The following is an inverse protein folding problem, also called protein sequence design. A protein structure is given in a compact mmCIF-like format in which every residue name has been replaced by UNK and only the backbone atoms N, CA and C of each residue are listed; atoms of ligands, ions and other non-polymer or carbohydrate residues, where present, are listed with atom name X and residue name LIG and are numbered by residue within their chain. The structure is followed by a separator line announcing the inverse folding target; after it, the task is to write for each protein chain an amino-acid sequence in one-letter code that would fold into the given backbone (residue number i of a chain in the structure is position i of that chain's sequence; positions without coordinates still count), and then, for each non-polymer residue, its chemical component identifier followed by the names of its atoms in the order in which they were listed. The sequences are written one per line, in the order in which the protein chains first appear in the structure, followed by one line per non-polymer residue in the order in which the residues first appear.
data_IF_576014087924
#
_entry.id   IF_576014087924
#
_cell.length_a   1.000
_cell.length_b   1.000
_cell.length_c   1.000
_cell.angle_alpha   90.00
_cell.angle_beta   90.00
_cell.angle_gamma   90.00
#
_symmetry.space_group_name_H-M   'P 1'
#
loop_
_entity.id
_entity.type
_entity.pdbx_description
1 polymer ?
#
# COMPACT_ATOMS: atom_id res chain seq x y z
N UNK A 1 65.83 -3.31 -31.62
CA UNK A 1 63.85 -3.63 -31.93
C UNK A 1 63.13 -3.04 -30.91
N UNK A 2 62.88 -1.48 -31.66
CA UNK A 2 62.39 -0.70 -30.43
C UNK A 2 60.66 -0.54 -30.43
N UNK A 3 60.20 -1.02 -29.32
CA UNK A 3 58.69 -1.04 -29.30
C UNK A 3 58.62 0.42 -29.80
N UNK A 4 57.97 0.92 -30.31
CA UNK A 4 57.12 1.77 -30.48
C UNK A 4 55.62 1.96 -29.18
N UNK A 5 55.39 2.38 -28.33
CA UNK A 5 54.22 2.06 -27.37
C UNK A 5 53.49 3.92 -28.27
N UNK A 6 52.11 3.27 -28.49
CA UNK A 6 51.61 4.00 -29.08
C UNK A 6 50.95 4.78 -27.79
N UNK A 7 51.05 5.91 -27.96
CA UNK A 7 50.25 6.84 -26.94
C UNK A 7 49.25 7.82 -27.35
N UNK A 8 48.09 6.98 -26.63
CA UNK A 8 46.60 6.66 -27.14
C UNK A 8 45.97 8.10 -26.11
N UNK A 9 46.95 9.20 -25.86
CA UNK A 9 46.21 10.29 -24.86
C UNK A 9 47.22 11.52 -25.42
N UNK A 10 47.87 11.52 -26.14
CA UNK A 10 48.76 12.61 -26.51
C UNK A 10 47.98 13.43 -27.44
N UNK A 11 46.86 13.73 -27.15
CA UNK A 11 46.49 15.19 -28.15
C UNK A 11 45.55 15.70 -27.15
N UNK A 12 45.07 17.22 -27.42
CA UNK A 12 44.12 17.92 -26.65
C UNK A 12 42.78 17.81 -27.17
N UNK A 13 42.15 16.90 -26.13
CA UNK A 13 40.89 16.38 -26.71
C UNK A 13 39.59 17.40 -27.49
N UNK A 14 38.99 17.44 -28.08
CA UNK A 14 38.26 18.67 -28.03
C UNK A 14 37.09 18.53 -27.14
N UNK A 15 37.20 19.27 -26.18
CA UNK A 15 35.67 19.47 -25.19
C UNK A 15 34.82 19.86 -25.48
N UNK A 16 33.80 18.90 -25.93
CA UNK A 16 32.43 18.34 -26.39
C UNK A 16 32.20 20.30 -25.93
N UNK A 17 31.43 20.79 -26.98
CA UNK A 17 31.07 22.15 -26.38
C UNK A 17 29.94 21.47 -25.99
N UNK A 18 29.51 21.63 -23.94
CA UNK A 18 28.42 21.64 -22.98
C UNK A 18 27.70 22.30 -23.90
N UNK A 19 26.58 21.40 -24.88
CA UNK A 19 25.76 21.77 -24.91
C UNK A 19 25.02 21.83 -23.38
N UNK A 20 24.63 22.99 -23.24
CA UNK A 20 23.67 22.69 -21.66
C UNK A 20 22.46 22.63 -22.24
N UNK A 21 22.26 21.36 -22.41
CA UNK A 21 20.48 20.61 -22.28
C UNK A 21 20.24 21.57 -20.86
N UNK A 22 19.80 22.76 -21.17
CA UNK A 22 18.70 23.32 -20.54
C UNK A 22 17.82 22.16 -20.25
N UNK A 23 17.80 21.67 -19.22
CA UNK A 23 16.41 20.36 -18.91
C UNK A 23 15.26 21.64 -18.76
N UNK A 24 14.36 22.06 -19.51
CA UNK A 24 13.27 22.46 -19.57
C UNK A 24 12.50 21.30 -18.20
N UNK A 25 12.49 21.61 -16.97
CA UNK A 25 11.55 21.19 -16.09
C UNK A 25 10.43 21.10 -16.50
N UNK A 26 9.83 20.00 -17.30
CA UNK A 26 8.70 19.80 -17.30
C UNK A 26 7.76 20.45 -16.18
N UNK A 27 6.94 20.96 -16.31
CA UNK A 27 5.97 21.57 -15.51
C UNK A 27 4.47 20.82 -16.17
N UNK A 28 4.89 20.00 -15.53
CA UNK A 28 3.07 19.04 -15.51
C UNK A 28 2.08 19.64 -15.22
N UNK A 29 1.90 20.94 -14.48
CA UNK A 29 1.05 21.51 -14.26
C UNK A 29 0.33 22.49 -14.88
N UNK A 30 0.98 22.83 -15.92
CA UNK A 30 1.10 23.24 -17.09
C UNK A 30 -0.07 22.80 -18.48
N UNK A 31 0.02 21.67 -18.26
CA UNK A 31 -0.21 20.84 -19.25
C UNK A 31 -1.78 20.83 -19.21
N UNK A 32 -2.83 20.56 -20.21
CA UNK A 32 -3.66 20.16 -19.89
C UNK A 32 -4.22 18.55 -19.50
N UNK A 33 -5.20 17.89 -19.61
CA UNK A 33 -6.04 16.94 -19.12
C UNK A 33 -5.31 15.76 -20.62
N UNK A 34 -5.42 16.19 -21.80
CA UNK A 34 -5.19 15.96 -23.08
C UNK A 34 -4.07 15.64 -22.84
N UNK A 35 -3.10 16.40 -22.73
CA UNK A 35 -1.33 16.60 -23.07
C UNK A 35 -0.55 15.77 -22.14
N UNK A 36 -1.40 15.73 -21.10
CA UNK A 36 -0.70 14.65 -20.02
C UNK A 36 -0.78 13.79 -19.98
N UNK A 37 -2.12 13.28 -20.51
CA UNK A 37 -2.37 11.83 -20.50
C UNK A 37 -1.97 11.60 -21.81
N UNK A 38 -1.53 12.04 -22.72
CA UNK A 38 -0.39 11.46 -23.93
C UNK A 38 0.93 11.75 -23.55
N UNK A 39 1.53 12.42 -22.95
CA UNK A 39 2.93 12.38 -22.29
C UNK A 39 3.11 11.24 -21.51
N UNK A 40 2.51 10.50 -20.99
CA UNK A 40 3.13 9.59 -19.49
C UNK A 40 3.11 8.04 -20.40
N UNK A 41 2.72 7.42 -21.20
CA UNK A 41 3.29 6.57 -22.25
C UNK A 41 4.25 6.26 -22.98
N UNK A 42 4.85 7.75 -23.04
CA UNK A 42 6.13 7.84 -23.51
C UNK A 42 7.24 8.75 -22.38
N UNK A 43 6.91 8.22 -21.09
CA UNK A 43 7.73 9.58 -20.37
C UNK A 43 8.73 8.30 -19.55
N UNK A 44 9.80 9.33 -20.01
CA UNK A 44 11.37 8.94 -19.60
C UNK A 44 11.40 9.00 -17.85
N UNK A 45 12.36 8.38 -17.43
CA UNK A 45 12.64 8.12 -16.16
C UNK A 45 12.48 9.53 -15.76
N UNK A 46 13.25 11.04 -15.82
CA UNK A 46 13.09 12.33 -15.58
C UNK A 46 11.97 13.04 -15.79
N UNK A 47 10.59 12.35 -15.93
CA UNK A 47 9.36 12.60 -16.14
C UNK A 47 8.12 11.94 -15.75
N UNK A 48 8.49 11.02 -15.65
CA UNK A 48 7.50 9.73 -15.52
C UNK A 48 6.89 9.97 -14.00
N UNK A 49 7.52 10.45 -13.28
CA UNK A 49 7.16 10.63 -11.84
C UNK A 49 6.57 12.23 -11.84
N UNK A 50 6.88 12.91 -11.92
CA UNK A 50 6.11 14.16 -12.43
C UNK A 50 5.21 14.42 -13.15
N UNK A 51 4.78 13.35 -14.04
CA UNK A 51 3.47 13.47 -14.92
C UNK A 51 2.96 12.51 -14.10
N UNK A 52 3.01 11.42 -13.37
CA UNK A 52 2.25 10.23 -13.01
C UNK A 52 1.52 11.34 -11.40
N UNK A 53 2.12 12.06 -10.73
CA UNK A 53 2.12 12.85 -10.05
C UNK A 53 0.90 13.59 -10.18
N UNK A 54 1.23 14.43 -11.04
CA UNK A 54 -0.06 15.28 -11.70
C UNK A 54 -1.01 14.74 -11.84
N UNK A 55 -0.72 13.41 -12.42
CA UNK A 55 -2.36 13.09 -12.83
C UNK A 55 -2.82 12.11 -11.50
N UNK A 56 -2.27 11.73 -10.62
CA UNK A 56 -2.83 11.68 -9.77
C UNK A 56 -3.11 12.42 -8.86
N UNK A 57 -2.74 13.73 -8.53
CA UNK A 57 -2.91 14.90 -7.76
C UNK A 57 -4.80 15.61 -8.48
N UNK A 58 -4.74 15.64 -9.61
CA UNK A 58 -5.92 15.54 -10.22
C UNK A 58 -6.74 14.80 -10.19
N UNK A 59 -6.74 13.41 -9.95
CA UNK A 59 -7.26 12.62 -9.49
C UNK A 59 -8.05 11.90 -10.89
N UNK A 60 -7.14 11.81 -11.85
CA UNK A 60 -7.51 11.98 -13.87
C UNK A 60 -7.57 10.52 -14.03
N UNK A 61 -8.87 9.62 -13.75
CA UNK A 61 -9.39 8.18 -14.33
C UNK A 61 -9.42 8.22 -15.77
N UNK A 62 -9.29 8.96 -16.48
CA UNK A 62 -9.00 8.91 -18.07
C UNK A 62 -7.44 9.05 -18.31
N UNK A 63 -6.55 8.76 -17.26
CA UNK A 63 -5.32 8.61 -17.53
C UNK A 63 -4.69 7.60 -16.72
N UNK A 64 -5.38 6.30 -16.27
CA UNK A 64 -5.67 5.18 -15.70
C UNK A 64 -5.22 4.29 -17.19
N UNK A 65 -5.76 4.51 -17.96
CA UNK A 65 -4.73 3.79 -19.46
C UNK A 65 -3.50 3.90 -19.98
N UNK A 66 -3.19 5.13 -19.70
CA UNK A 66 -1.93 5.74 -20.27
C UNK A 66 -0.87 5.49 -18.99
N UNK A 67 -1.14 5.29 -17.65
CA UNK A 67 -0.44 4.89 -16.66
C UNK A 67 -0.31 3.18 -16.67
N UNK A 68 -1.05 2.96 -17.01
CA UNK A 68 -0.87 1.30 -16.96
C UNK A 68 -0.27 0.76 -18.55
N UNK A 69 0.08 1.45 -19.44
CA UNK A 69 0.71 1.64 -20.72
C UNK A 69 1.83 1.73 -20.41
N UNK A 70 2.53 2.72 -19.73
CA UNK A 70 3.43 3.27 -19.23
C UNK A 70 3.95 1.97 -18.03
N UNK A 71 3.33 1.25 -17.64
CA UNK A 71 3.89 -0.23 -16.89
C UNK A 71 4.36 -1.02 -17.84
N UNK A 72 3.56 -1.50 -19.25
CA UNK A 72 3.55 -2.16 -19.77
C UNK A 72 4.34 -2.44 -20.53
N UNK A 73 5.06 -0.67 -21.19
CA UNK A 73 6.29 -0.96 -21.67
C UNK A 73 7.65 -0.84 -20.96
N UNK A 74 7.37 -1.51 -19.79
CA UNK A 74 9.22 -1.89 -18.85
C UNK A 74 8.60 -3.19 -18.25
N UNK A 75 7.70 -4.05 -19.15
CA UNK A 75 7.68 -5.43 -18.60
C UNK A 75 9.08 -5.79 -18.70
N UNK A 76 9.55 -6.75 -17.94
CA UNK A 76 10.99 -7.54 -17.56
C UNK A 76 11.74 -7.21 -17.45
N UNK A 77 11.99 -5.86 -16.92
CA UNK A 77 12.89 -4.91 -16.05
C UNK A 77 13.19 -4.40 -14.82
N UNK A 78 12.19 -5.31 -14.05
CA UNK A 78 11.83 -5.41 -12.63
C UNK A 78 12.22 -6.27 -11.89
N UNK A 79 13.48 -7.36 -12.54
CA UNK A 79 13.73 -8.27 -11.50
C UNK A 79 14.35 -7.98 -10.25
N UNK A 80 15.45 -7.56 -10.31
CA UNK A 80 15.94 -6.54 -9.11
C UNK A 80 16.13 -5.78 -8.83
N UNK A 81 15.24 -5.02 -9.20
CA UNK A 81 15.50 -3.14 -9.40
C UNK A 81 13.97 -2.62 -9.27
N UNK A 82 13.83 -1.41 -8.80
CA UNK A 82 12.70 -0.72 -9.12
C UNK A 82 12.75 -0.31 -10.51
N UNK A 83 11.89 -0.47 -10.89
CA UNK A 83 11.80 0.08 -12.12
C UNK A 83 11.05 1.46 -11.89
N UNK A 84 11.63 3.09 -12.08
CA UNK A 84 10.67 4.38 -11.81
C UNK A 84 9.44 4.12 -12.53
N UNK A 85 9.67 4.21 -13.75
CA UNK A 85 7.96 4.22 -14.27
C UNK A 85 7.12 3.17 -14.04
N UNK A 86 7.61 2.30 -13.54
CA UNK A 86 6.29 1.24 -13.43
C UNK A 86 6.11 1.90 -11.66
N UNK A 87 6.54 2.22 -11.08
CA UNK A 87 6.97 2.61 -9.31
C UNK A 87 5.74 4.08 -9.89
N UNK A 88 6.54 4.76 -10.09
CA UNK A 88 5.50 6.21 -10.38
C UNK A 88 4.09 5.91 -11.13
N UNK A 89 3.90 4.93 -11.94
CA UNK A 89 2.68 4.54 -12.70
C UNK A 89 1.50 4.14 -11.67
N UNK A 90 2.60 3.21 -10.59
CA UNK A 90 1.59 2.39 -9.92
C UNK A 90 1.08 3.09 -8.52
N UNK A 91 2.34 3.59 -8.14
CA UNK A 91 1.83 5.32 -7.03
C UNK A 91 0.77 6.00 -7.71
N UNK A 92 0.69 6.58 -8.79
CA UNK A 92 -0.78 7.66 -8.87
C UNK A 92 -1.72 6.69 -9.35
N UNK A 93 -1.70 5.02 -9.93
CA UNK A 93 -2.76 4.50 -9.66
C UNK A 93 -3.57 4.20 -8.22
N UNK A 94 -2.73 3.82 -7.58
CA UNK A 94 -3.42 4.14 -6.00
C UNK A 94 -3.57 5.60 -5.45
N UNK A 95 -3.62 6.15 -6.21
CA UNK A 95 -3.39 7.89 -5.67
C UNK A 95 -4.98 7.99 -6.45
N UNK A 96 -5.08 7.52 -7.54
CA UNK A 96 -6.21 7.99 -8.39
C UNK A 96 -7.37 7.05 -7.82
N UNK A 97 -7.52 5.87 -7.45
CA UNK A 97 -8.39 5.35 -6.53
C UNK A 97 -9.71 4.81 -7.29
N UNK A 98 -9.68 4.94 -8.49
CA UNK A 98 -10.98 4.53 -9.10
C UNK A 98 -11.12 3.17 -9.59
N UNK A 99 -12.26 2.63 -9.65
CA UNK A 99 -12.42 0.80 -10.16
C UNK A 99 -11.74 0.47 -11.35
N UNK A 100 -11.52 1.41 -12.27
CA UNK A 100 -10.31 1.48 -13.44
C UNK A 100 -9.46 1.41 -13.16
N UNK A 101 -8.69 2.37 -12.20
CA UNK A 101 -7.00 2.08 -11.61
C UNK A 101 -6.82 0.78 -10.49
N UNK A 102 -8.00 0.40 -10.37
CA UNK A 102 -7.96 -1.29 -9.35
C UNK A 102 -8.13 -2.44 -10.35
N UNK A 103 -8.63 -2.42 -11.34
CA UNK A 103 -8.81 -3.45 -12.11
C UNK A 103 -7.11 -3.76 -13.19
N UNK A 104 -6.98 -2.06 -13.35
CA UNK A 104 -5.32 -1.91 -14.10
C UNK A 104 -4.26 -2.64 -13.15
N UNK A 105 -4.32 -2.39 -12.12
CA UNK A 105 -3.33 -3.00 -10.73
C UNK A 105 -3.54 -4.54 -10.96
N UNK A 106 -4.60 -5.11 -10.90
CA UNK A 106 -5.27 -6.47 -11.23
C UNK A 106 -4.94 -7.19 -12.69
N UNK A 107 -4.48 -6.81 -13.48
CA UNK A 107 -4.23 -6.81 -14.73
C UNK A 107 -2.80 -6.61 -14.75
N UNK A 108 -2.13 -5.65 -14.52
CA UNK A 108 -0.17 -5.76 -14.44
C UNK A 108 -0.18 -7.00 -13.84
N UNK A 109 -0.29 -7.56 -12.56
CA UNK A 109 -0.31 -8.34 -11.72
C UNK A 109 -0.40 -9.92 -12.42
N UNK A 110 -1.66 -10.27 -12.90
CA UNK A 110 -1.44 -11.10 -13.75
C UNK A 110 -1.53 -11.39 -14.88
N UNK A 111 -0.92 -10.66 -15.49
CA UNK A 111 0.31 -10.87 -16.92
C UNK A 111 1.46 -10.51 -16.58
N UNK A 112 1.64 -10.91 -15.40
CA UNK A 112 3.39 -10.80 -14.90
C UNK A 112 3.92 -9.33 -15.87
N UNK A 113 3.53 -8.54 -15.75
CA UNK A 113 4.11 -7.13 -16.29
C UNK A 113 4.94 -6.45 -15.31
N UNK A 114 4.64 -6.96 -14.20
CA UNK A 114 5.38 -6.68 -12.69
C UNK A 114 6.35 -7.51 -12.24
N UNK A 115 7.84 -7.40 -11.66
CA UNK A 115 8.33 -8.06 -10.90
C UNK A 115 8.94 -7.58 -10.45
N UNK A 116 9.35 -8.17 -8.86
CA UNK A 116 10.41 -7.85 -8.17
C UNK A 116 10.00 -6.84 -7.09
N UNK A 117 10.58 -5.83 -6.76
CA UNK A 117 10.21 -4.99 -6.20
C UNK A 117 8.76 -3.83 -7.06
N UNK A 118 8.86 -4.20 -7.79
CA UNK A 118 7.58 -3.53 -8.74
C UNK A 118 6.47 -4.40 -8.04
N UNK A 119 6.81 -5.56 -8.11
CA UNK A 119 5.65 -6.62 -7.66
C UNK A 119 4.81 -6.38 -6.53
N UNK A 120 5.91 -5.87 -5.50
CA UNK A 120 5.87 -5.77 -4.20
C UNK A 120 4.61 -4.41 -4.32
N UNK A 121 5.42 -3.27 -5.28
CA UNK A 121 4.46 -2.35 -4.85
C UNK A 121 2.95 -2.22 -5.64
N UNK A 122 2.76 -3.21 -6.61
CA UNK A 122 1.73 -3.85 -7.14
C UNK A 122 0.60 -4.42 -6.10
N UNK A 123 0.90 -5.44 -5.92
CA UNK A 123 0.49 -6.08 -4.46
C UNK A 123 0.03 -5.25 -3.48
N UNK A 124 0.99 -4.13 -2.71
CA UNK A 124 0.41 -2.94 -2.14
C UNK A 124 -0.64 -2.05 -2.45
N UNK A 125 -0.28 -1.59 -3.79
CA UNK A 125 -1.86 -0.93 -4.47
C UNK A 125 -2.58 -1.85 -4.57
N UNK A 126 -2.52 -2.60 -4.68
CA UNK A 126 -4.22 -3.64 -5.06
C UNK A 126 -4.70 -3.93 -3.56
N UNK A 127 -3.84 -4.07 -2.52
CA UNK A 127 -4.32 -4.23 -0.64
C UNK A 127 -5.38 -2.87 -0.85
N UNK A 128 -4.81 -1.81 -1.15
CA UNK A 128 -5.45 -0.51 -0.53
C UNK A 128 -6.19 -0.34 -0.98
N UNK A 129 -6.39 -0.40 -2.42
CA UNK A 129 -7.62 0.11 -3.40
C UNK A 129 -8.69 -1.24 -3.16
N UNK A 130 -8.35 -2.52 -2.24
CA UNK A 130 -8.93 -4.01 -1.75
C UNK A 130 -9.48 -4.43 -3.31
N UNK A 131 -8.79 -4.24 -4.34
CA UNK A 131 -8.36 -4.51 -5.45
C UNK A 131 -8.94 -6.37 -5.69
N UNK A 132 -10.07 -6.82 -6.25
CA UNK A 132 -10.15 -8.21 -6.16
C UNK A 132 -9.37 -9.09 -7.14
N UNK A 133 -8.27 -9.43 -6.34
CA UNK A 133 -7.21 -10.33 -7.02
C UNK A 133 -8.14 -11.53 -7.11
N UNK A 134 -7.80 -12.70 -8.43
CA UNK A 134 -8.54 -14.11 -8.36
C UNK A 134 -7.84 -15.08 -7.20
N UNK A 135 -8.16 -15.91 -6.78
CA UNK A 135 -7.52 -16.21 -5.31
C UNK A 135 -6.47 -17.50 -5.78
N UNK A 136 -6.23 -17.96 -7.01
CA UNK A 136 -4.81 -18.42 -7.43
C UNK A 136 -3.76 -18.06 -7.21
N UNK A 137 -3.80 -16.47 -7.81
CA UNK A 137 -2.91 -14.95 -7.93
C UNK A 137 -2.45 -15.24 -6.22
N UNK A 138 -3.57 -15.06 -5.19
CA UNK A 138 -3.22 -14.47 -4.21
C UNK A 138 -2.50 -15.51 -3.36
N UNK A 139 -3.23 -17.07 -3.49
CA UNK A 139 -2.59 -18.24 -2.84
C UNK A 139 -1.12 -18.48 -3.43
N UNK A 140 -0.91 -18.52 -4.68
CA UNK A 140 0.72 -18.38 -4.95
C UNK A 140 2.03 -16.88 -3.92
N UNK A 141 0.82 -15.47 -4.17
CA UNK A 141 1.83 -14.40 -3.52
C UNK A 141 1.85 -14.75 -2.04
N UNK A 142 0.90 -15.48 -1.81
CA UNK A 142 1.23 -16.22 0.29
C UNK A 142 2.31 -17.24 0.24
N UNK A 143 2.92 -18.00 -0.65
CA UNK A 143 4.01 -18.65 -0.60
C UNK A 143 4.96 -17.82 -1.59
N UNK A 144 5.33 -16.53 -1.80
CA UNK A 144 5.98 -16.10 -2.17
C UNK A 144 7.39 -15.75 -0.98
N UNK A 145 8.52 -15.90 -2.14
CA UNK A 145 10.01 -16.23 -0.94
C UNK A 145 10.08 -14.91 -0.50
N UNK A 146 9.85 -13.43 -1.11
CA UNK A 146 9.46 -11.79 -0.51
C UNK A 146 8.55 -12.02 0.61
N UNK A 147 9.04 -11.56 1.59
CA UNK A 147 8.25 -11.30 2.81
C UNK A 147 7.06 -10.23 2.96
N UNK A 148 7.95 -9.11 1.73
CA UNK A 148 6.80 -7.74 1.78
C UNK A 148 5.32 -8.49 0.85
N UNK A 149 5.72 -9.03 -0.26
CA UNK A 149 4.66 -10.19 -1.37
C UNK A 149 3.54 -10.66 -0.62
N UNK A 150 4.39 -11.47 0.49
CA UNK A 150 3.73 -12.24 1.17
C UNK A 150 2.41 -11.62 2.58
N UNK A 151 3.23 -10.66 2.86
CA UNK A 151 2.29 -9.75 3.54
C UNK A 151 1.08 -8.85 2.83
N UNK A 152 1.35 -8.54 1.81
CA UNK A 152 0.51 -7.16 1.22
C UNK A 152 -0.44 -8.15 0.57
N UNK A 153 -0.14 -9.48 -0.16
CA UNK A 153 -0.98 -10.44 -0.06
C UNK A 153 -1.50 -11.41 0.64
N UNK A 154 -1.74 -10.78 2.04
CA UNK A 154 -2.35 -11.22 3.23
C UNK A 154 -3.54 -10.22 3.08
N UNK A 155 -2.67 -8.74 3.10
CA UNK A 155 -3.83 -7.77 3.11
C UNK A 155 -5.06 -7.59 1.95
N UNK A 156 -4.81 -8.48 0.97
CA UNK A 156 -5.54 -8.99 -0.27
C UNK A 156 -6.90 -9.96 -0.14
N UNK A 157 -6.12 -10.71 0.70
CA UNK A 157 -6.95 -11.95 0.77
C UNK A 157 -8.04 -11.56 1.12
N UNK A 158 -9.03 -12.90 0.51
CA UNK A 158 -10.41 -12.89 0.64
C UNK A 158 -11.09 -14.50 1.41
N UNK A 159 -12.24 -14.23 2.26
CA UNK A 159 -12.24 -15.64 2.70
C UNK A 159 -12.53 -16.96 1.99
N UNK A 160 -11.81 -17.18 0.76
CA UNK A 160 -11.69 -18.52 0.14
C UNK A 160 -11.02 -19.50 1.05
N UNK A 161 -11.72 -20.98 0.23
CA UNK A 161 -11.31 -21.88 0.57
C UNK A 161 -9.38 -22.45 0.84
N UNK A 162 -9.18 -21.49 0.26
CA UNK A 162 -7.83 -22.08 -0.44
C UNK A 162 -6.64 -21.42 0.62
N UNK A 163 -7.28 -19.48 0.78
CA UNK A 163 -6.34 -18.63 1.37
C UNK A 163 -6.25 -18.99 3.33
N UNK A 164 -7.12 -19.47 3.56
CA UNK A 164 -7.47 -19.26 5.28
C UNK A 164 -6.09 -20.58 5.90
N UNK A 165 -6.02 -22.00 5.06
CA UNK A 165 -5.39 -22.59 5.87
C UNK A 165 -3.76 -22.01 5.37
N UNK A 166 -3.29 -21.56 4.59
CA UNK A 166 -2.74 -20.62 4.42
C UNK A 166 -1.64 -19.44 5.49
N UNK A 167 -2.91 -18.69 5.40
CA UNK A 167 -2.98 -17.55 6.17
C UNK A 167 -2.86 -18.06 7.83
N UNK A 168 -3.31 -19.26 8.29
CA UNK A 168 -3.17 -19.90 9.65
C UNK A 168 -1.86 -20.39 9.17
N UNK A 169 -1.27 -20.95 8.39
CA UNK A 169 0.45 -21.21 8.16
C UNK A 169 1.24 -20.05 8.45
N UNK A 170 1.01 -19.10 8.02
CA UNK A 170 1.42 -17.63 8.26
C UNK A 170 1.48 -16.93 9.39
N UNK A 171 0.79 -17.35 10.41
CA UNK A 171 0.69 -16.80 11.57
C UNK A 171 2.02 -16.96 12.31
N UNK A 172 2.63 -17.85 11.83
CA UNK A 172 4.47 -18.61 12.36
C UNK A 172 4.86 -18.46 11.59
N UNK A 173 5.09 -17.26 10.40
CA UNK A 173 6.19 -16.50 9.67
C UNK A 173 7.18 -16.37 10.50
N UNK A 174 8.21 -16.09 10.10
CA UNK A 174 9.40 -15.96 10.70
C UNK A 174 9.91 -13.99 10.51
N UNK A 175 9.07 -13.75 9.49
CA UNK A 175 8.87 -12.43 9.57
C UNK A 175 7.48 -11.86 10.38
N UNK A 176 7.84 -10.94 10.96
CA UNK A 176 6.49 -10.17 12.34
C UNK A 176 5.90 -9.90 11.25
N UNK A 177 6.04 -9.28 9.88
CA UNK A 177 4.90 -8.31 9.22
C UNK A 177 4.07 -9.12 8.36
N UNK A 178 4.86 -10.19 7.93
CA UNK A 178 3.63 -11.12 7.62
C UNK A 178 2.77 -12.21 8.31
N UNK A 179 3.24 -12.40 9.62
CA UNK A 179 2.23 -12.89 10.48
C UNK A 179 1.48 -11.92 11.27
N UNK A 180 2.02 -10.61 11.51
CA UNK A 180 0.11 -9.90 11.74
C UNK A 180 -0.36 -9.50 10.43
N UNK A 181 0.22 -9.59 9.44
CA UNK A 181 -1.01 -9.16 8.42
C UNK A 181 -1.85 -10.49 8.16
N UNK A 182 -1.20 -11.59 8.15
CA UNK A 182 -2.07 -12.94 8.05
C UNK A 182 -3.33 -12.86 9.53
N UNK A 183 -2.73 -12.08 10.51
CA UNK A 183 -3.11 -12.28 11.43
C UNK A 183 -4.71 -11.52 11.65
N UNK A 184 -4.18 -9.88 11.01
CA UNK A 184 -5.62 -8.95 10.45
C UNK A 184 -6.27 -9.92 9.46
N UNK A 185 -5.88 -10.28 8.50
CA UNK A 185 -6.96 -10.90 7.55
C UNK A 185 -7.63 -11.71 7.71
N UNK A 186 -7.32 -13.00 8.88
CA UNK A 186 -7.90 -13.95 9.75
C UNK A 186 -9.23 -13.25 10.48
N UNK A 187 -8.37 -12.29 11.07
CA UNK A 187 -9.19 -11.42 11.85
C UNK A 187 -10.72 -10.93 11.15
N UNK A 188 -10.07 -10.46 10.34
CA UNK A 188 -11.31 -9.90 9.39
C UNK A 188 -12.11 -11.22 8.63
N UNK A 189 -12.10 -12.27 8.48
CA UNK A 189 -12.66 -13.06 8.49
C UNK A 189 -13.35 -13.81 9.26
N UNK A 190 -12.96 -13.68 10.82
CA UNK A 190 -13.89 -13.78 11.74
C UNK A 190 -13.33 -15.19 12.37
N UNK A 191 -12.11 -15.35 12.15
CA UNK A 191 -11.20 -17.11 12.17
C UNK A 191 -10.74 -17.02 13.41
N UNK A 192 -11.20 -17.80 14.98
CA UNK A 192 -10.87 -17.66 15.90
C UNK A 192 -9.29 -17.58 15.72
N UNK A 193 -8.19 -18.57 14.89
CA UNK A 193 -7.03 -18.39 15.32
C UNK A 193 -6.30 -17.67 15.00
N UNK A 194 -6.61 -16.20 15.00
CA UNK A 194 -6.12 -14.80 14.75
C UNK A 194 -6.54 -14.11 16.43
N UNK A 195 -6.99 -15.24 17.31
CA UNK A 195 -7.39 -14.24 18.43
C UNK A 195 -6.01 -14.20 19.46
N UNK A 196 -5.47 -14.87 19.65
CA UNK A 196 -4.27 -14.51 20.16
C UNK A 196 -3.17 -13.52 19.72
N UNK A 197 -2.36 -13.67 18.65
CA UNK A 197 -2.25 -13.01 17.90
C UNK A 197 -2.40 -11.27 17.79
N UNK A 198 -3.95 -11.01 17.53
CA UNK A 198 -4.58 -9.91 17.68
C UNK A 198 -4.77 -9.27 19.37
N UNK A 199 -4.72 -9.99 20.00
CA UNK A 199 -4.73 -9.69 21.38
C UNK A 199 -3.22 -8.92 21.94
N UNK A 200 -2.00 -9.78 21.37
CA UNK A 200 -0.93 -9.21 21.60
C UNK A 200 -0.51 -7.86 20.89
N UNK A 201 -1.21 -7.72 19.70
CA UNK A 201 -1.02 -6.72 18.74
C UNK A 201 -1.73 -5.32 19.69
N UNK A 202 -2.93 -5.60 19.90
CA UNK A 202 -3.68 -4.42 20.73
C UNK A 202 -3.25 -3.92 22.30
N UNK A 203 -1.91 -4.98 22.37
CA UNK A 203 -1.78 -4.57 24.30
C UNK A 203 -0.40 -3.92 23.38
N UNK A 204 0.43 -4.11 22.60
CA UNK A 204 1.57 -4.01 22.19
C UNK A 204 1.94 -2.29 21.00
N UNK A 205 1.47 -2.79 20.31
CA UNK A 205 0.73 -1.61 19.46
C UNK A 205 -0.06 -1.49 18.31
N UNK A 206 -1.33 -1.15 19.08
CA UNK A 206 -2.45 -0.80 18.12
C UNK A 206 -2.75 -0.45 17.17
N UNK A 207 -3.11 -0.28 16.21
CA UNK A 207 -3.43 0.45 15.00
C UNK A 207 -4.54 0.27 14.04
N UNK A 208 -5.17 1.07 13.44
CA UNK A 208 -6.85 0.77 12.51
C UNK A 208 -7.10 -0.58 11.82
N UNK A 209 -5.97 -1.03 11.30
CA UNK A 209 -5.89 -2.60 10.69
C UNK A 209 -6.31 -3.55 11.66
N UNK A 210 -5.45 -3.62 13.07
CA UNK A 210 -5.42 -4.39 14.34
C UNK A 210 -7.18 -4.04 14.60
N UNK A 211 -7.32 -3.43 15.22
CA UNK A 211 -9.04 -2.90 15.32
C UNK A 211 -9.40 -3.71 14.57
N UNK A 212 -9.83 -3.38 13.27
CA UNK A 212 -11.07 -3.51 12.42
C UNK A 212 -10.50 -5.11 12.05
N UNK A 213 -9.86 -5.80 12.43
CA UNK A 213 -9.15 -7.20 12.42
C UNK A 213 -10.04 -7.79 13.57
N UNK A 214 -9.91 -7.11 15.07
CA UNK A 214 -9.96 -7.48 16.08
C UNK A 214 -11.58 -7.45 16.11
N UNK A 215 -12.44 -6.42 15.88
CA UNK A 215 -13.83 -6.47 15.20
C UNK A 215 -14.34 -7.54 14.69
N UNK A 216 -13.91 -7.97 13.45
CA UNK A 216 -14.37 -9.07 12.92
C UNK A 216 -14.66 -10.96 13.43
N UNK A 217 -13.80 -10.63 14.81
CA UNK A 217 -13.32 -11.46 16.00
C UNK A 217 -15.44 -11.53 16.58
N UNK A 218 -14.74 -10.30 17.25
CA UNK A 218 -15.62 -9.78 18.15
C UNK A 218 -15.96 -10.77 19.60
N UNK A 219 -14.90 -11.48 20.12
CA UNK A 219 -14.85 -11.77 21.22
C UNK A 219 -14.57 -10.74 22.55
N UNK A 220 -15.08 -10.76 23.75
CA UNK A 220 -15.13 -10.21 24.96
C UNK A 220 -13.76 -9.35 25.19
N UNK A 221 -12.80 -9.96 25.62
CA UNK A 221 -11.65 -9.88 25.78
C UNK A 221 -10.84 -8.79 24.13
N UNK A 222 -11.09 -8.90 23.28
CA UNK A 222 -11.15 -8.13 22.23
C UNK A 222 -11.09 -6.49 22.44
N UNK A 223 -12.89 -7.13 22.60
CA UNK A 223 -13.85 -5.63 22.78
C UNK A 223 -13.49 -4.89 24.18
N UNK A 224 -13.06 -5.46 25.06
CA UNK A 224 -12.37 -4.69 26.66
C UNK A 224 -11.08 -3.97 26.18
N UNK A 225 -10.45 -4.81 25.54
CA UNK A 225 -8.90 -3.84 24.80
C UNK A 225 -9.15 -2.99 23.97
N UNK A 226 -9.86 -3.08 22.55
CA UNK A 226 -10.27 -2.13 21.89
C UNK A 226 -10.97 -1.03 22.46
N UNK A 227 -11.71 -0.52 23.85
CA UNK A 227 -11.75 -0.04 24.77
C UNK A 227 -10.57 0.92 25.35
N UNK A 228 -9.74 0.32 25.58
CA UNK A 228 -8.32 0.59 26.53
C UNK A 228 -7.68 1.42 25.76
N UNK A 229 -7.56 0.80 24.03
CA UNK A 229 -6.67 1.77 23.19
C UNK A 229 -6.97 2.84 22.97
N UNK A 230 -8.23 3.33 22.64
CA UNK A 230 -8.90 4.68 22.95
C UNK A 230 -7.91 5.40 23.88
N UNK A 231 -7.69 5.29 25.16
CA UNK A 231 -6.85 5.73 26.32
C UNK A 231 -5.35 5.76 26.07
N UNK A 232 -4.47 5.16 25.82
CA UNK A 232 -3.36 4.92 25.52
C UNK A 232 -3.02 5.38 23.83
N UNK A 233 -3.95 5.13 23.06
CA UNK A 233 -3.84 5.78 21.18
C UNK A 233 -5.21 6.37 21.19
N UNK A 234 -5.10 7.99 22.02
CA UNK A 234 -6.35 8.69 21.12
C UNK A 234 -6.92 9.05 20.00
N UNK A 235 -5.53 8.84 19.39
CA UNK A 235 -5.92 9.10 17.62
C UNK A 235 -6.30 7.99 17.11
N UNK A 236 -6.71 6.57 17.45
CA UNK A 236 -7.26 5.48 17.34
C UNK A 236 -8.99 5.23 17.92
N UNK A 237 -9.33 6.41 18.62
CA UNK A 237 -10.65 6.48 19.49
C UNK A 237 -11.59 6.34 18.12
N UNK A 238 -12.01 7.15 17.18
CA UNK A 238 -12.93 6.97 16.11
C UNK A 238 -12.96 5.52 15.39
N UNK A 239 -11.83 5.18 15.12
CA UNK A 239 -11.59 4.08 14.53
C UNK A 239 -12.32 2.80 15.83
N UNK A 240 -11.81 2.87 16.39
CA UNK A 240 -12.28 1.92 17.78
C UNK A 240 -13.76 1.94 18.02
N UNK A 241 -14.69 3.22 18.06
CA UNK A 241 -15.67 3.85 18.18
C UNK A 241 -16.48 2.68 17.05
N UNK A 242 -16.47 3.34 15.75
CA UNK A 242 -16.40 2.33 14.28
C UNK A 242 -16.64 1.17 14.42
N UNK A 243 -15.20 0.39 14.89
CA UNK A 243 -15.55 -1.46 14.90
C UNK A 243 -16.28 -1.85 16.31
N UNK A 244 -16.57 -0.80 17.10
CA UNK A 244 -17.63 -1.48 18.17
C UNK A 244 -18.89 -1.10 17.77
N UNK A 245 -19.35 -0.40 17.18
CA UNK A 245 -20.54 -0.09 16.60
C UNK A 245 -20.88 -1.10 15.54
N UNK A 246 -20.46 -1.88 14.64
CA UNK A 246 -20.47 -2.57 14.02
C UNK A 246 -20.76 -4.04 14.29
N UNK A 247 -20.54 -4.18 15.74
CA UNK A 247 -20.52 -5.31 16.64
C UNK A 247 -22.11 -5.95 17.41
N UNK A 248 -22.66 -6.52 17.00
CA UNK A 248 -24.16 -6.88 17.77
C UNK A 248 -23.60 -7.51 19.04
N UNK A 249 -23.05 -6.89 19.74
CA UNK A 249 -22.89 -7.45 21.26
C UNK A 249 -23.08 -6.36 22.15
N UNK A 250 -23.57 -6.88 23.65
CA UNK A 250 -24.22 -6.38 24.09
C UNK A 250 -23.39 -5.18 25.19
N UNK A 251 -21.76 -5.81 25.43
CA UNK A 251 -20.29 -5.27 25.80
C UNK A 251 -19.77 -4.45 24.66
N UNK A 252 -19.85 -4.61 23.88
CA UNK A 252 -19.26 -3.22 22.74
C UNK A 252 -19.78 -2.19 22.86
N UNK A 253 -21.39 -1.94 22.97
CA UNK A 253 -22.23 -0.99 23.07
C UNK A 253 -22.10 -0.49 24.55
N UNK A 254 -21.82 -0.96 25.35
CA UNK A 254 -21.22 -0.59 26.41
C UNK A 254 -19.82 0.16 26.72
N UNK A 255 -19.19 -0.42 26.20
CA UNK A 255 -17.67 -0.03 25.94
C UNK A 255 -17.53 1.10 25.15
N UNK A 256 -18.30 1.24 23.44
CA UNK A 256 -18.68 2.69 23.22
C UNK A 256 -19.28 3.80 23.88
N UNK A 257 -20.54 3.61 24.63
CA UNK A 257 -21.09 4.56 25.75
C UNK A 257 -19.71 5.18 26.78
N UNK A 258 -19.21 4.31 27.01
CA UNK A 258 -17.58 4.84 28.04
C UNK A 258 -16.85 5.40 27.33
N UNK A 259 -16.80 5.13 26.35
CA UNK A 259 -15.62 6.27 25.51
C UNK A 259 -16.43 7.36 24.89
N UNK A 260 -17.58 7.60 24.10
CA UNK A 260 -18.02 8.59 24.19
C UNK A 260 -18.43 9.56 25.66
N UNK A 261 -18.80 9.20 26.45
CA UNK A 261 -18.80 9.68 27.94
C UNK A 261 -17.13 10.52 28.63
N UNK A 262 -16.53 9.96 28.22
CA UNK A 262 -15.15 10.36 28.18
C UNK A 262 -14.12 11.29 27.08
N UNK A 263 -15.15 11.13 26.12
CA UNK A 263 -14.50 12.55 25.16
C UNK A 263 -15.90 13.83 25.56
N UNK A 264 -16.73 13.29 26.30
CA UNK A 264 -17.46 14.52 26.16
C UNK A 264 -17.01 15.73 27.40
N UNK A 265 -16.53 14.43 28.70
CA UNK A 265 -16.30 15.29 29.81
C UNK A 265 -14.53 15.86 29.41
N UNK A 266 -13.82 15.47 28.54
CA UNK A 266 -12.72 16.19 28.06
C UNK A 266 -12.85 17.55 27.32
N UNK A 267 -13.58 17.12 26.35
CA UNK A 267 -13.99 18.27 25.47
C UNK A 267 -14.66 19.41 26.78
N UNK A 268 -15.32 19.57 27.49
CA UNK A 268 -15.88 20.55 28.42
C UNK A 268 -14.70 20.81 29.12
N UNK A 269 -13.86 19.95 29.77
CA UNK A 269 -12.88 20.68 30.27
C UNK A 269 -12.02 21.75 29.47
N UNK A 270 -11.92 20.95 28.47
CA UNK A 270 -10.69 22.24 27.42
C UNK A 270 -11.24 23.82 26.98
N UNK A 271 -12.89 23.72 27.29
CA UNK A 271 -13.48 24.86 27.33
C UNK A 271 -13.60 25.89 28.49
N UNK A 272 -13.75 25.36 30.11
CA UNK A 272 -13.16 26.62 31.01
C UNK A 272 -11.81 27.06 30.42
N UNK A 273 -11.71 28.46 30.27
CA UNK A 273 -10.71 29.20 30.63
C UNK A 273 -10.11 29.48 32.05
N UNK A 274 -8.54 28.81 32.17
CA UNK A 274 -8.19 28.78 33.38
C UNK A 274 -8.41 30.50 33.90
N UNK A 275 -8.59 31.11 35.24
CA UNK A 275 -8.95 32.16 35.92
C UNK A 275 -7.80 32.57 35.37
#
# INVERSE_FOLDING_TARGET
MTEKQLDLFAGPMPVPATHSLDKQVLDAAALSDAELIAAIPEAGIGECHTLAREAARRRLAAAVLALKALCLRHTGFGGQRVVPQQAAALDALAAIGCREASRAIGDLIRRGAVEGPGLTLAVAAAAQLGSPLPEAIITNLLRHDDPQIRAAAARCAKPWPRTAPILIELLDDLHREVGMAAACALGQMGRAEARMPLLRALRDGPSEEIIDAAAGIGDEELIVLMGRTTTIRPDLTRTALEALETLDHPLAAKVATRIRAAEDCDSTRRRIPNP
#
